data_IF_971382090437
#
_entry.id   IF_971382090437
#
_cell.length_a   1.000
_cell.length_b   1.000
_cell.length_c   1.000
_cell.angle_alpha   90.00
_cell.angle_beta   90.00
_cell.angle_gamma   90.00
#
_symmetry.space_group_name_H-M   'P 1'
#
loop_
_entity.id
_entity.type
_entity.pdbx_description
1 polymer ?
#
# COMPACT_ATOMS: atom_id res chain seq x y z
N UNK A 1 -18.38 -4.60 4.30
CA UNK A 1 -17.94 -4.65 5.54
C UNK A 1 -16.48 -5.68 4.75
N UNK A 2 -15.32 -5.70 5.52
CA UNK A 2 -14.02 -6.19 4.97
C UNK A 2 -14.41 -7.82 4.92
N UNK A 3 -14.15 -8.62 3.60
CA UNK A 3 -14.14 -9.68 3.80
C UNK A 3 -12.65 -10.06 3.95
N UNK A 4 -12.93 -11.63 4.78
CA UNK A 4 -11.44 -11.93 5.52
C UNK A 4 -10.45 -12.52 4.43
N UNK A 5 -11.21 -12.55 2.89
CA UNK A 5 -10.25 -12.61 2.12
C UNK A 5 -9.18 -11.31 1.76
N UNK A 6 -10.33 -10.33 1.69
CA UNK A 6 -9.49 -9.30 1.51
C UNK A 6 -8.50 -8.49 2.62
N UNK A 7 -8.93 -8.93 3.77
CA UNK A 7 -7.94 -9.27 5.16
C UNK A 7 -6.64 -9.92 5.06
N UNK A 8 -6.73 -11.09 4.39
CA UNK A 8 -5.48 -11.99 4.41
C UNK A 8 -4.83 -11.21 3.20
N UNK A 9 -5.51 -10.73 2.13
CA UNK A 9 -4.41 -10.20 0.71
C UNK A 9 -3.90 -8.81 1.56
N UNK A 10 -4.96 -8.01 2.44
CA UNK A 10 -3.91 -6.96 2.95
C UNK A 10 -2.45 -7.02 3.59
N UNK A 11 -3.18 -8.34 4.64
CA UNK A 11 -2.03 -8.31 5.07
C UNK A 11 -0.51 -9.30 4.59
N UNK A 12 -0.71 -9.88 3.51
CA UNK A 12 0.12 -9.90 2.63
C UNK A 12 1.08 -8.88 2.06
N UNK A 13 0.16 -7.97 1.75
CA UNK A 13 0.89 -7.10 1.17
C UNK A 13 1.48 -6.23 1.82
N UNK A 14 1.13 -6.14 2.84
CA UNK A 14 1.99 -5.36 4.37
C UNK A 14 2.82 -5.72 4.24
N UNK A 15 3.18 -6.94 4.83
CA UNK A 15 4.24 -7.95 4.91
C UNK A 15 5.03 -8.07 3.70
N UNK A 16 4.63 -7.97 2.37
CA UNK A 16 5.79 -7.82 1.24
C UNK A 16 6.55 -6.74 1.34
N UNK A 17 5.30 -5.49 1.21
CA UNK A 17 5.91 -3.86 1.03
C UNK A 17 6.72 -3.75 2.24
N UNK A 18 6.88 -4.53 3.83
CA UNK A 18 7.45 -4.21 5.07
C UNK A 18 8.96 -5.20 4.51
N UNK A 19 9.15 -6.17 3.52
CA UNK A 19 10.47 -6.86 3.28
C UNK A 19 11.43 -6.11 2.38
N UNK A 20 10.46 -4.92 1.69
CA UNK A 20 11.07 -4.38 0.02
C UNK A 20 10.87 -4.79 -0.81
N UNK A 21 9.56 -6.00 -0.70
CA UNK A 21 9.55 -7.20 -2.35
C UNK A 21 8.26 -6.00 -2.98
N UNK A 22 8.43 -5.17 -2.73
CA UNK A 22 7.20 -4.14 -3.63
C UNK A 22 6.29 -4.24 -3.94
N UNK A 23 4.77 -4.04 -4.24
CA UNK A 23 3.79 -3.81 -4.40
C UNK A 23 3.05 -2.43 -2.82
N UNK A 24 4.10 -1.78 -2.49
CA UNK A 24 3.53 -0.69 -1.79
C UNK A 24 2.21 0.43 -2.39
N UNK A 25 2.29 0.55 -3.53
CA UNK A 25 1.20 0.77 -4.43
C UNK A 25 -0.47 0.59 -3.86
N UNK A 26 -0.19 -0.86 -4.32
CA UNK A 26 -1.40 -2.07 -4.38
C UNK A 26 -1.94 -2.14 -3.14
N UNK A 27 -0.75 -1.93 -1.98
CA UNK A 27 -1.17 -1.61 -0.85
C UNK A 27 -2.09 -0.43 0.00
N UNK A 28 -1.68 0.56 -0.90
CA UNK A 28 -1.89 1.84 -0.40
C UNK A 28 -3.40 1.70 -1.32
N UNK A 29 -3.72 1.47 -2.19
CA UNK A 29 -4.77 1.46 -3.04
C UNK A 29 -6.00 0.31 -1.92
N UNK A 30 -5.72 -0.72 -1.44
CA UNK A 30 -6.09 -1.49 -0.98
C UNK A 30 -6.78 -1.04 0.27
N UNK A 31 -5.23 -0.45 0.95
CA UNK A 31 -6.40 0.19 2.77
C UNK A 31 -7.25 1.40 2.15
N UNK A 32 -7.41 2.31 1.55
CA UNK A 32 -7.99 3.35 0.60
C UNK A 32 -9.31 2.72 0.40
N UNK A 33 -9.85 1.46 -0.66
CA UNK A 33 -10.33 0.80 -0.80
C UNK A 33 -11.54 0.33 0.21
N UNK A 34 -10.92 -0.22 1.25
CA UNK A 34 -11.39 -1.23 2.32
C UNK A 34 -11.58 -0.29 3.32
N UNK A 35 -11.18 0.92 3.63
CA UNK A 35 -11.45 2.38 4.10
C UNK A 35 -10.32 1.72 5.79
N UNK A 36 -9.58 0.99 5.81
CA UNK A 36 -8.92 0.29 6.88
C UNK A 36 -7.99 1.53 7.30
N UNK A 37 -8.13 1.65 8.56
CA UNK A 37 -6.94 2.27 9.69
C UNK A 37 -5.74 1.89 9.89
N UNK A 38 -4.86 2.62 9.19
CA UNK A 38 -3.14 1.67 9.27
C UNK A 38 -2.18 3.25 9.30
N UNK A 39 -2.46 4.10 10.20
CA UNK A 39 -2.14 5.39 9.48
C UNK A 39 -0.48 5.16 9.40
N UNK A 40 0.43 4.69 10.39
CA UNK A 40 1.90 4.50 10.40
C UNK A 40 2.24 4.02 9.20
N UNK A 41 1.68 2.62 8.85
CA UNK A 41 2.23 1.96 7.69
C UNK A 41 1.57 2.75 5.90
N UNK A 42 0.68 3.51 6.13
CA UNK A 42 0.33 4.38 5.04
C UNK A 42 1.30 5.64 4.64
N UNK A 43 1.61 6.43 6.32
CA UNK A 43 2.61 7.35 6.22
C UNK A 43 4.13 6.75 5.63
N UNK A 44 4.44 6.10 5.93
CA UNK A 44 5.85 5.32 5.56
C UNK A 44 6.02 5.23 4.39
N UNK A 45 4.84 4.06 3.93
CA UNK A 45 5.12 3.63 2.56
C UNK A 45 4.64 4.84 1.67
N UNK A 46 3.75 5.02 1.73
CA UNK A 46 3.05 6.78 0.98
C UNK A 46 4.46 7.63 1.19
N UNK A 47 4.98 8.01 1.88
CA UNK A 47 6.55 9.37 1.74
C UNK A 47 7.23 8.31 1.30
N UNK A 48 7.48 7.12 0.91
CA UNK A 48 9.22 6.27 0.78
C UNK A 48 8.46 6.18 -1.16
N UNK A 49 7.23 6.36 -1.50
CA UNK A 49 6.86 6.39 -2.65
C UNK A 49 6.79 7.69 -3.38
N UNK A 50 6.11 9.08 -2.55
CA UNK A 50 6.72 10.40 -2.79
C UNK A 50 7.91 10.64 -2.76
N UNK A 51 9.17 10.43 -2.31
CA UNK A 51 10.21 11.15 -1.98
C UNK A 51 10.98 10.61 -3.11
N UNK A 52 10.65 9.14 -3.90
CA UNK A 52 11.27 8.86 -4.75
C UNK A 52 10.87 9.20 -6.31
N UNK A 53 11.24 10.20 -7.26
CA UNK A 53 11.03 10.03 -8.55
C UNK A 53 10.69 9.39 -9.63
N UNK A 54 11.41 8.08 -9.20
CA UNK A 54 10.27 7.02 -10.56
C UNK A 54 9.56 6.92 -10.09
N UNK A 55 9.16 5.99 -8.56
CA UNK A 55 8.03 5.90 -7.77
C UNK A 55 6.54 6.32 -7.95
N UNK A 56 7.11 7.76 -8.01
CA UNK A 56 6.06 8.62 -8.18
C UNK A 56 5.71 8.81 -9.81
N UNK A 57 6.51 8.54 -10.74
CA UNK A 57 6.25 8.86 -11.70
C UNK A 57 5.28 7.42 -12.71
N UNK A 58 5.64 7.00 -11.76
CA UNK A 58 4.83 5.16 -12.08
C UNK A 58 3.58 5.38 -11.57
N UNK A 59 2.92 6.32 -10.89
CA UNK A 59 1.84 6.67 -10.67
C UNK A 59 0.59 7.42 -11.61
N UNK A 60 1.16 7.91 -12.48
CA UNK A 60 0.31 8.58 -13.56
C UNK A 60 -0.41 8.04 -14.49
N UNK A 61 -0.89 6.84 -14.55
CA UNK A 61 -1.59 6.08 -15.14
C UNK A 61 -2.81 5.34 -13.91
N UNK A 62 -3.76 6.12 -13.56
CA UNK A 62 -5.20 5.79 -13.00
C UNK A 62 -6.17 6.46 -13.71
#
# INVERSE_FOLDING_TARGET
MVTKSEEDQLNRLEAQVDNAGGGAWEYLCLVRKLKVRRPDKVLKHGLAILNDSKKRSALGTE
#
